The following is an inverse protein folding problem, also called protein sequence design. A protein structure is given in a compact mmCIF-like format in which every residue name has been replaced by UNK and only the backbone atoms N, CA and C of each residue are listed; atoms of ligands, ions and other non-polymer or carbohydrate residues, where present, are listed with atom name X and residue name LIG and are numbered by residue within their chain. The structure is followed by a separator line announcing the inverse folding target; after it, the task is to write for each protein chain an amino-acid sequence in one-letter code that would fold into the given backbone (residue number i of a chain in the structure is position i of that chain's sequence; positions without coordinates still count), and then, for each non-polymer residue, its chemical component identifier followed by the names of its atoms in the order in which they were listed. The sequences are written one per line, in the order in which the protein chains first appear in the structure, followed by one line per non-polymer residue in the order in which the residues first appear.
data_IF_778426020452
#
_entry.id   IF_778426020452
#
_cell.length_a   1.000
_cell.length_b   1.000
_cell.length_c   1.000
_cell.angle_alpha   90.00
_cell.angle_beta   90.00
_cell.angle_gamma   90.00
#
_symmetry.space_group_name_H-M   'P 1'
#
loop_
_entity.id
_entity.type
_entity.pdbx_description
1 polymer ?
#
# COMPACT_ATOMS: atom_id res chain seq x y z
N UNK A 1 -5.18 -63.20 -1.92
CA UNK A 1 -3.75 -62.21 -2.15
C UNK A 1 -4.38 -60.78 -2.55
N UNK A 2 -5.79 -60.18 -2.17
CA UNK A 2 -6.14 -59.28 -2.48
C UNK A 2 -6.48 -58.65 -0.96
N UNK A 3 -6.75 -59.28 -0.01
CA UNK A 3 -7.65 -59.15 1.27
C UNK A 3 -6.47 -58.90 2.01
N UNK A 4 -5.38 -59.06 2.05
CA UNK A 4 -4.13 -58.25 2.68
C UNK A 4 -3.16 -56.93 2.08
N UNK A 5 -4.09 -57.02 0.76
CA UNK A 5 -3.51 -55.59 0.45
C UNK A 5 -4.42 -54.46 0.80
N UNK A 6 -5.64 -54.74 0.59
CA UNK A 6 -7.04 -53.68 1.06
C UNK A 6 -6.64 -53.42 2.77
N UNK A 7 -6.26 -54.56 3.88
CA UNK A 7 -5.49 -54.02 5.23
C UNK A 7 -4.01 -53.49 5.22
N UNK A 8 -3.30 -53.50 4.51
CA UNK A 8 -2.31 -52.32 4.40
C UNK A 8 -2.34 -50.85 4.21
N UNK A 9 -3.10 -50.88 2.95
CA UNK A 9 -4.08 -49.44 2.51
C UNK A 9 -4.61 -48.99 3.33
N UNK A 10 -5.51 -49.40 4.30
CA UNK A 10 -5.90 -49.02 5.50
C UNK A 10 -5.87 -48.94 6.41
N UNK A 11 -4.69 -49.27 6.77
CA UNK A 11 -3.45 -48.97 8.19
C UNK A 11 -2.87 -48.03 7.59
N UNK A 12 -1.70 -47.53 6.26
CA UNK A 12 -1.27 -46.30 5.61
C UNK A 12 -2.33 -45.33 6.01
N UNK A 13 -3.53 -45.84 5.18
CA UNK A 13 -4.45 -44.56 5.29
C UNK A 13 -4.73 -43.67 6.77
N UNK A 14 -5.35 -45.09 7.79
CA UNK A 14 -5.52 -44.43 8.95
C UNK A 14 -4.09 -43.14 9.89
N UNK A 15 -2.66 -44.00 9.66
CA UNK A 15 -1.59 -43.61 9.58
C UNK A 15 -0.96 -42.29 9.39
N UNK A 16 -1.78 -42.12 7.92
CA UNK A 16 -1.71 -40.82 7.24
C UNK A 16 -2.24 -39.64 7.85
N UNK A 17 -3.48 -39.99 8.25
CA UNK A 17 -4.77 -39.46 8.71
C UNK A 17 -4.33 -39.02 10.09
N UNK A 18 -3.82 -39.72 11.09
CA UNK A 18 -3.34 -39.04 12.43
C UNK A 18 -2.06 -38.15 12.18
N UNK A 19 -1.26 -38.38 11.29
CA UNK A 19 -0.13 -37.63 10.96
C UNK A 19 -0.93 -36.10 10.63
N UNK A 20 -1.61 -36.24 9.30
CA UNK A 20 -2.11 -34.99 8.94
C UNK A 20 -3.04 -34.17 10.31
N UNK A 21 -3.89 -34.68 11.24
CA UNK A 21 -4.16 -34.32 11.87
C UNK A 21 -3.65 -33.50 13.02
N UNK A 22 -2.58 -34.46 13.32
CA UNK A 22 -1.60 -33.78 13.92
C UNK A 22 -0.89 -32.52 13.89
N UNK A 23 -0.18 -32.50 12.64
CA UNK A 23 0.64 -31.23 11.46
C UNK A 23 -0.70 -30.15 11.68
N UNK A 24 -2.01 -30.51 11.36
CA UNK A 24 -2.76 -29.47 11.26
C UNK A 24 -2.92 -28.47 12.60
N UNK A 25 -2.66 -29.62 13.81
CA UNK A 25 -2.89 -28.91 15.31
C UNK A 25 -1.34 -28.27 15.18
N UNK A 26 -0.44 -28.88 14.83
CA UNK A 26 0.70 -27.89 15.41
C UNK A 26 0.87 -26.53 14.16
N UNK A 27 0.43 -26.19 12.99
CA UNK A 27 0.19 -25.52 12.41
C UNK A 27 -0.84 -24.35 13.14
N UNK A 28 -1.50 -24.98 13.83
CA UNK A 28 -3.05 -23.93 14.64
C UNK A 28 -2.14 -23.07 15.74
N UNK A 29 -1.07 -24.12 16.66
CA UNK A 29 -0.13 -23.88 17.43
C UNK A 29 0.30 -22.67 17.05
N UNK A 30 1.34 -22.57 16.23
CA UNK A 30 2.19 -21.62 15.82
C UNK A 30 1.30 -20.62 15.34
N UNK A 31 0.27 -20.99 14.24
CA UNK A 31 -0.63 -19.34 14.44
C UNK A 31 -0.59 -18.89 15.42
N UNK A 32 -1.66 -19.58 16.59
CA UNK A 32 -1.68 -18.86 17.20
C UNK A 32 -0.42 -17.74 17.92
N UNK A 33 0.64 -18.58 18.68
CA UNK A 33 1.88 -18.12 18.95
C UNK A 33 2.01 -16.53 18.16
N UNK A 34 2.17 -16.78 17.23
CA UNK A 34 2.38 -15.60 15.41
C UNK A 34 1.72 -14.40 15.91
N UNK A 35 0.45 -14.69 16.12
CA UNK A 35 -0.65 -14.00 16.17
C UNK A 35 -0.66 -12.93 17.76
N UNK A 36 -0.18 -14.14 18.38
CA UNK A 36 0.34 -13.16 20.07
C UNK A 36 1.03 -12.73 20.10
N UNK A 37 2.49 -12.47 18.99
CA UNK A 37 3.14 -11.93 18.71
C UNK A 37 3.35 -10.90 18.28
N UNK A 38 2.53 -10.46 17.48
CA UNK A 38 2.64 -8.82 16.49
C UNK A 38 2.04 -8.00 18.03
N UNK A 39 2.36 -6.74 18.09
CA UNK A 39 1.41 -5.52 18.58
C UNK A 39 0.64 -4.75 17.43
N UNK A 40 -0.44 -5.25 17.63
CA UNK A 40 -1.36 -4.46 16.39
C UNK A 40 -1.31 -2.95 16.83
N UNK A 41 -0.98 -2.31 15.85
CA UNK A 41 -1.23 -0.69 15.37
C UNK A 41 -1.79 -0.23 16.28
N UNK A 42 -3.36 -0.35 16.64
CA UNK A 42 -4.31 0.02 17.50
C UNK A 42 -3.83 0.03 18.96
N UNK A 43 -2.62 -1.56 19.23
CA UNK A 43 -2.35 -1.02 20.93
C UNK A 43 -1.42 0.23 20.91
N UNK A 44 -0.62 0.31 19.83
CA UNK A 44 0.30 0.73 19.83
C UNK A 44 -0.34 2.68 19.85
N UNK A 45 -1.29 3.05 19.47
CA UNK A 45 -1.84 4.34 18.87
C UNK A 45 -2.95 4.43 20.33
N UNK A 46 -3.37 3.45 20.70
CA UNK A 46 -4.22 3.19 22.34
C UNK A 46 -3.25 4.21 23.90
N UNK A 47 -1.78 3.57 23.07
CA UNK A 47 -0.67 3.51 24.29
C UNK A 47 -0.38 5.37 24.45
N UNK A 48 -0.37 5.61 23.32
CA UNK A 48 -0.05 7.00 22.84
C UNK A 48 -1.33 7.97 23.50
N UNK A 49 -1.92 7.33 23.48
CA UNK A 49 -3.29 8.13 23.65
C UNK A 49 -3.82 8.92 22.80
N UNK A 50 -3.72 8.02 21.51
CA UNK A 50 -4.57 8.09 20.44
C UNK A 50 -5.83 7.31 20.32
N UNK A 51 -6.70 7.62 20.52
CA UNK A 51 -8.34 6.76 20.20
C UNK A 51 -8.45 7.11 18.70
N UNK A 52 -9.05 6.58 18.19
CA UNK A 52 -9.54 6.09 16.63
C UNK A 52 -11.09 5.91 16.10
N UNK A 53 -11.51 6.52 15.87
CA UNK A 53 -13.00 6.42 15.29
C UNK A 53 -13.07 5.55 14.34
N UNK A 54 -12.60 5.18 13.05
CA UNK A 54 -12.22 4.53 12.12
C UNK A 54 -11.03 3.99 11.57
N UNK A 55 -11.36 2.88 10.59
CA UNK A 55 -10.01 2.20 10.22
C UNK A 55 -10.50 1.35 9.27
N UNK A 56 -10.00 1.02 8.45
CA UNK A 56 -10.02 0.33 7.49
C UNK A 56 -11.38 0.45 6.24
N UNK A 57 -11.79 1.62 5.88
CA UNK A 57 -12.95 1.73 5.46
C UNK A 57 -13.09 1.27 3.94
N UNK A 58 -14.22 0.39 4.16
CA UNK A 58 -14.30 -0.98 2.74
C UNK A 58 -15.35 0.11 1.77
N UNK A 59 -16.01 1.31 1.85
CA UNK A 59 -17.20 1.83 1.16
C UNK A 59 -16.53 2.36 0.37
N UNK A 60 -15.09 3.08 0.28
CA UNK A 60 -14.62 3.49 -1.72
C UNK A 60 -13.71 2.50 -1.96
N UNK A 61 -13.39 0.94 -1.56
CA UNK A 61 -12.94 0.05 -2.20
C UNK A 61 -13.17 -0.46 -3.24
N UNK A 62 -12.37 -0.74 -4.64
CA UNK A 62 -12.83 -1.16 -5.94
C UNK A 62 -13.12 -2.63 -5.75
N UNK A 63 -12.89 -3.30 -4.87
CA UNK A 63 -13.32 -4.81 -4.53
C UNK A 63 -14.75 -5.02 -3.95
N UNK A 64 -15.60 -5.48 -4.78
CA UNK A 64 -16.77 -6.39 -3.97
C UNK A 64 -16.35 -6.28 -2.79
N UNK A 65 -17.65 -6.00 -2.07
CA UNK A 65 -18.14 -6.31 -0.54
C UNK A 65 -17.68 -8.06 -0.49
N UNK A 66 -18.09 -8.80 -1.09
CA UNK A 66 -18.00 -10.84 -1.19
C UNK A 66 -17.51 -10.88 -2.20
N UNK A 67 -16.00 -10.43 -2.11
CA UNK A 67 -14.78 -10.84 -2.86
C UNK A 67 -14.19 -12.41 -2.27
N UNK A 68 -14.26 -13.19 -3.03
CA UNK A 68 -13.48 -14.25 -2.22
C UNK A 68 -11.89 -14.30 -2.03
N UNK A 69 -11.14 -14.72 -1.27
CA UNK A 69 -10.12 -14.45 -0.62
C UNK A 69 -9.37 -14.83 -1.74
N UNK A 70 -9.59 -15.82 -2.79
CA UNK A 70 -8.81 -15.95 -3.78
C UNK A 70 -8.28 -15.39 -4.89
N UNK A 71 -9.61 -14.64 -5.10
CA UNK A 71 -9.67 -13.17 -6.11
C UNK A 71 -9.35 -12.23 -5.52
N UNK A 72 -9.30 -11.69 -4.17
CA UNK A 72 -8.65 -10.54 -3.37
C UNK A 72 -6.95 -10.45 -3.53
N UNK A 73 -6.40 -11.70 -3.76
CA UNK A 73 -5.32 -12.26 -3.46
C UNK A 73 -4.77 -11.80 -4.54
N UNK A 74 -5.23 -12.50 -6.12
CA UNK A 74 -5.26 -11.79 -7.26
C UNK A 74 -4.98 -10.96 -7.64
N UNK A 75 -5.96 -10.27 -7.07
CA UNK A 75 -6.12 -8.25 -7.80
C UNK A 75 -4.89 -7.77 -6.84
N UNK A 76 -4.56 -7.80 -5.34
CA UNK A 76 -3.57 -7.71 -4.77
C UNK A 76 -1.97 -7.92 -5.44
N UNK A 77 -2.38 -9.15 -6.51
CA UNK A 77 -0.83 -9.44 -7.33
C UNK A 77 -0.72 -8.30 -8.57
N UNK A 78 -2.07 -8.20 -9.01
CA UNK A 78 -1.87 -7.42 -10.65
C UNK A 78 -1.52 -5.56 -9.51
N UNK A 79 -1.86 -5.40 -8.67
CA UNK A 79 -2.13 -3.68 -7.98
C UNK A 79 -0.32 -3.75 -7.76
N UNK A 80 0.16 -4.79 -8.07
CA UNK A 80 1.74 -4.56 -8.12
C UNK A 80 2.33 -4.19 -9.65
N UNK A 81 1.61 -3.96 -10.19
CA UNK A 81 1.86 -3.03 -11.57
C UNK A 81 1.29 -1.60 -11.71
N UNK A 82 2.57 -1.06 -12.03
CA UNK A 82 2.19 0.23 -11.90
C UNK A 82 1.73 0.70 -13.24
N UNK A 83 1.38 -0.13 -14.17
CA UNK A 83 0.37 -0.17 -15.24
C UNK A 83 -0.76 -0.40 -15.11
N UNK A 84 -1.21 -1.35 -14.57
CA UNK A 84 -2.56 -1.80 -13.70
C UNK A 84 -3.13 -0.99 -12.96
N UNK A 85 -2.35 0.23 -12.08
CA UNK A 85 -3.06 1.12 -11.37
C UNK A 85 -3.40 2.20 -11.61
N UNK A 86 -2.52 2.59 -13.17
CA UNK A 86 -2.82 3.85 -14.16
C UNK A 86 -4.13 3.58 -14.42
N UNK A 87 -4.11 2.02 -15.21
CA UNK A 87 -5.35 1.61 -15.65
C UNK A 87 -6.72 1.63 -15.16
N UNK A 88 -7.10 1.43 -13.61
CA UNK A 88 -7.73 1.71 -13.06
C UNK A 88 -8.76 3.15 -12.41
N UNK A 89 -7.12 3.68 -12.55
CA UNK A 89 -7.23 5.53 -12.25
C UNK A 89 -7.72 5.60 -13.41
N UNK A 90 -8.04 5.43 -14.41
CA UNK A 90 -8.06 5.95 -15.54
C UNK A 90 -9.86 5.29 -15.71
N UNK A 91 -10.21 4.35 -15.54
CA UNK A 91 -11.27 3.55 -15.65
C UNK A 91 -12.58 4.52 -14.36
N UNK A 92 -11.80 5.10 -13.25
CA UNK A 92 -12.46 5.48 -12.26
C UNK A 92 -12.74 6.26 -12.41
N UNK A 93 -11.88 7.83 -13.04
CA UNK A 93 -11.62 9.08 -13.62
C UNK A 93 -12.91 9.25 -15.17
N UNK A 94 -13.15 8.42 -15.93
CA UNK A 94 -13.66 8.11 -17.29
C UNK A 94 -14.46 7.36 -17.44
N UNK A 95 -15.57 7.41 -16.57
CA UNK A 95 -16.84 6.62 -16.16
C UNK A 95 -17.51 6.22 -18.08
N UNK A 96 -17.64 7.55 -18.45
CA UNK A 96 -18.64 7.24 -19.57
C UNK A 96 -17.74 7.04 -21.25
N UNK A 97 -16.49 6.45 -20.54
CA UNK A 97 -15.35 6.25 -21.80
C UNK A 97 -15.48 4.61 -21.78
N UNK A 98 -16.97 3.92 -20.65
CA UNK A 98 -16.31 2.77 -20.66
C UNK A 98 -17.17 2.08 -21.81
N UNK A 99 -17.81 3.35 -22.49
CA UNK A 99 -19.09 3.08 -23.35
C UNK A 99 -18.49 2.92 -25.25
N UNK A 100 -17.19 3.17 -25.27
CA UNK A 100 -16.64 3.14 -26.47
C UNK A 100 -15.26 3.28 -27.23
N UNK A 101 -15.22 2.67 -27.90
CA UNK A 101 -13.83 1.78 -28.35
C UNK A 101 -12.75 2.67 -28.50
N UNK A 102 -12.25 4.17 -27.12
CA UNK A 102 -11.94 4.79 -27.59
C UNK A 102 -9.88 4.06 -26.72
N UNK A 103 -9.27 4.12 -27.49
CA UNK A 103 -7.66 4.04 -27.32
C UNK A 103 -7.33 4.58 -26.24
N UNK A 104 -6.68 3.48 -25.02
CA UNK A 104 -6.28 4.04 -24.20
C UNK A 104 -4.69 4.21 -24.20
N UNK A 105 -4.32 5.45 -23.82
CA UNK A 105 -2.71 5.79 -24.04
C UNK A 105 -1.63 5.21 -23.40
N UNK A 106 -2.02 4.00 -22.40
CA UNK A 106 -0.85 3.53 -21.06
C UNK A 106 -0.65 2.29 -21.52
N UNK A 107 -1.53 1.26 -21.88
CA UNK A 107 -1.05 0.58 -22.23
C UNK A 107 -1.28 -0.29 -23.87
N UNK A 108 -1.15 -1.39 -23.89
CA UNK A 108 -1.26 -1.93 -25.66
C UNK A 108 -2.65 -2.44 -25.25
N UNK A 109 -3.12 -2.55 -26.67
CA UNK A 109 -5.04 -2.76 -26.69
C UNK A 109 -4.66 -4.39 -26.11
N UNK A 110 -4.38 -5.14 -26.42
CA UNK A 110 -4.15 -6.50 -25.69
C UNK A 110 -3.76 -6.99 -24.30
N UNK A 111 -2.79 -5.79 -23.59
CA UNK A 111 -2.88 -5.33 -21.72
C UNK A 111 -4.28 -4.90 -21.56
N UNK A 112 -4.52 -4.07 -22.20
CA UNK A 112 -6.27 -3.53 -21.66
C UNK A 112 -7.19 -4.72 -21.79
N UNK A 113 -7.66 -5.24 -22.70
CA UNK A 113 -8.45 -6.48 -22.83
C UNK A 113 -8.44 -7.47 -21.72
N UNK A 114 -7.33 -7.70 -21.42
CA UNK A 114 -6.39 -8.96 -20.35
C UNK A 114 -7.29 -7.83 -18.63
N UNK A 115 -6.69 -6.70 -18.80
CA UNK A 115 -7.31 -6.25 -17.64
C UNK A 115 -8.54 -6.51 -17.20
N UNK A 116 -9.61 -5.95 -18.54
CA UNK A 116 -10.88 -5.80 -18.33
C UNK A 116 -11.44 -7.01 -17.91
N UNK A 117 -10.61 -8.52 -18.55
CA UNK A 117 -11.37 -9.43 -18.36
C UNK A 117 -10.92 -9.87 -16.94
N UNK A 118 -9.82 -9.48 -16.21
CA UNK A 118 -9.37 -9.75 -15.29
C UNK A 118 -10.49 -9.00 -14.19
N UNK A 119 -10.88 -7.53 -14.58
CA UNK A 119 -11.83 -6.73 -13.80
C UNK A 119 -13.12 -7.29 -13.26
N UNK A 120 -13.41 -7.65 -14.87
CA UNK A 120 -14.85 -8.71 -15.07
C UNK A 120 -14.90 -10.54 -13.80
N UNK A 121 -13.64 -10.62 -14.13
CA UNK A 121 -13.36 -11.86 -13.06
C UNK A 121 -14.00 -11.57 -11.95
N UNK A 122 -12.99 -10.41 -11.36
CA UNK A 122 -13.19 -10.43 -10.01
C UNK A 122 -14.58 -9.96 -9.40
N UNK A 123 -15.16 -9.24 -10.41
CA UNK A 123 -16.85 -8.33 -10.21
C UNK A 123 -16.52 -6.69 -10.07
N UNK A 124 -15.49 -6.05 -10.25
CA UNK A 124 -15.00 -4.85 -10.07
C UNK A 124 -15.53 -4.50 -11.05
N UNK A 125 -15.67 -4.90 -12.33
CA UNK A 125 -16.76 -4.21 -13.59
C UNK A 125 -17.51 -5.31 -13.76
N UNK A 126 -18.71 -4.49 -14.40
CA UNK A 126 -20.08 -5.25 -15.02
C UNK A 126 -19.77 -4.85 -16.38
N UNK A 127 -20.84 -6.07 -16.91
CA UNK A 127 -20.86 -5.63 -18.31
C UNK A 127 -22.27 -5.37 -18.93
N UNK A 128 -22.53 -3.72 -19.65
CA UNK A 128 -23.61 -3.32 -20.13
C UNK A 128 -24.13 -3.57 -21.65
N UNK A 129 -25.06 -3.24 -21.92
CA UNK A 129 -25.52 -3.08 -23.73
C UNK A 129 -24.42 -2.89 -24.27
N UNK A 130 -23.63 -1.94 -24.27
CA UNK A 130 -22.86 -1.02 -24.74
C UNK A 130 -21.62 -1.31 -23.83
N UNK A 131 -20.23 -1.83 -23.78
CA UNK A 131 -19.48 -1.75 -22.76
C UNK A 131 -19.15 -2.24 -21.61
N UNK A 132 -18.55 -1.06 -20.44
CA UNK A 132 -18.33 -1.96 -19.49
C UNK A 132 -19.21 -0.92 -18.51
N UNK A 133 -19.17 -1.16 -16.50
CA UNK A 133 -18.98 -0.40 -15.80
C UNK A 133 -18.71 -0.81 -14.53
N UNK A 134 -17.92 0.29 -13.58
CA UNK A 134 -17.69 0.38 -12.24
C UNK A 134 -18.94 -0.92 -11.74
N UNK A 135 -18.50 -1.96 -10.58
CA UNK A 135 -19.66 -2.50 -9.97
C UNK A 135 -20.35 -1.40 -8.97
N UNK A 136 -19.70 -0.70 -8.20
CA UNK A 136 -19.38 0.12 -6.98
C UNK A 136 -20.05 1.40 -7.49
N UNK A 137 -20.76 1.90 -7.49
CA UNK A 137 -21.37 3.40 -8.42
C UNK A 137 -20.39 4.40 -7.19
N UNK A 138 -20.38 3.93 -5.55
CA UNK A 138 -19.80 4.71 -4.82
C UNK A 138 -18.04 5.26 -5.12
N UNK A 139 -17.46 4.55 -5.57
CA UNK A 139 -15.81 4.65 -5.93
C UNK A 139 -16.23 5.68 -6.96
N UNK A 140 -15.68 7.00 -6.14
CA UNK A 140 -14.63 8.31 -7.09
C UNK A 140 -13.50 8.36 -7.20
N UNK A 141 -12.67 8.02 -6.56
CA UNK A 141 -11.24 8.01 -6.53
C UNK A 141 -10.78 6.59 -6.36
N UNK A 142 -9.01 6.48 -6.61
CA UNK A 142 -8.87 5.49 -6.50
C UNK A 142 -7.81 5.32 -5.17
N UNK A 143 -8.00 6.76 -4.67
CA UNK A 143 -7.41 7.02 -3.16
C UNK A 143 -7.58 5.40 -2.00
N UNK A 144 -8.80 5.38 -1.92
CA UNK A 144 -8.75 4.63 -0.82
C UNK A 144 -8.48 2.74 -1.19
N UNK A 145 -8.93 2.27 -2.74
CA UNK A 145 -7.71 1.51 -2.93
C UNK A 145 -6.55 1.34 -3.36
N UNK A 146 -5.55 1.93 -3.27
CA UNK A 146 -4.11 2.48 -3.06
C UNK A 146 -4.07 2.26 -1.49
N UNK A 147 -4.64 2.87 -0.55
CA UNK A 147 -4.20 3.00 1.04
C UNK A 147 -4.18 1.67 1.27
N UNK A 148 -5.78 0.89 0.93
CA UNK A 148 -6.05 -0.85 0.84
C UNK A 148 -5.12 -1.49 0.73
N UNK A 149 -4.22 -1.45 -0.78
CA UNK A 149 -2.76 -2.00 -1.65
C UNK A 149 -2.14 -1.48 -0.62
N UNK A 150 -1.34 -0.63 -0.04
CA UNK A 150 -0.21 -0.01 0.68
C UNK A 150 -0.44 -0.78 1.76
N UNK A 151 -2.00 -0.92 2.78
CA UNK A 151 -1.29 -2.01 4.27
C UNK A 151 -1.74 -3.22 3.49
N UNK A 152 -2.07 -3.98 2.70
CA UNK A 152 -1.44 -5.29 2.22
C UNK A 152 -0.09 -5.65 2.02
N UNK A 153 0.38 -4.18 1.05
CA UNK A 153 2.10 -4.17 0.93
C UNK A 153 2.97 -4.47 2.53
N UNK A 154 2.19 -3.78 3.55
CA UNK A 154 2.93 -3.89 4.82
C UNK A 154 2.89 -5.15 5.65
N UNK A 155 1.21 -5.60 4.98
CA UNK A 155 1.48 -6.59 5.96
C UNK A 155 1.94 -7.94 5.26
N UNK A 156 1.83 -8.26 3.99
CA UNK A 156 2.06 -9.63 3.29
C UNK A 156 4.01 -9.48 2.92
N UNK A 157 4.11 -8.40 2.31
CA UNK A 157 5.54 -8.29 1.96
C UNK A 157 6.59 -7.94 3.24
N UNK A 158 6.42 -7.40 4.21
CA UNK A 158 6.83 -6.80 5.41
C UNK A 158 6.37 -7.40 6.46
N UNK A 159 5.53 -8.09 7.06
CA UNK A 159 5.16 -8.74 8.13
C UNK A 159 4.80 -7.83 8.62
N UNK A 160 4.27 -6.52 8.70
CA UNK A 160 4.02 -5.67 9.18
C UNK A 160 2.44 -5.09 9.72
N UNK A 161 2.16 -5.18 10.81
CA UNK A 161 0.17 -5.14 11.41
C UNK A 161 0.38 -3.87 10.22
N UNK A 162 -0.88 -3.09 9.73
CA UNK A 162 -1.42 -1.61 9.29
C UNK A 162 -3.01 -1.35 9.49
N UNK A 163 -3.05 -0.40 9.56
CA UNK A 163 -4.20 0.40 9.47
C UNK A 163 -4.07 1.48 8.18
N UNK A 164 -5.11 1.47 7.37
CA UNK A 164 -5.64 2.55 6.82
C UNK A 164 -7.16 2.86 6.35
N UNK A 165 -6.73 4.09 6.20
CA UNK A 165 -7.65 5.54 6.12
C UNK A 165 -8.34 5.80 7.28
N UNK A 166 -7.57 5.79 8.43
CA UNK A 166 -7.34 6.14 9.56
C UNK A 166 -8.25 7.35 10.22
N UNK A 167 -8.98 7.52 10.74
CA UNK A 167 -9.76 8.99 11.75
C UNK A 167 -9.63 9.62 13.03
N UNK A 168 -8.94 9.93 13.46
CA UNK A 168 -9.16 10.42 15.01
C UNK A 168 -10.21 11.10 15.36
N UNK A 169 -10.31 11.14 16.36
CA UNK A 169 -11.21 11.91 17.44
C UNK A 169 -11.07 13.17 17.69
N UNK A 170 -9.94 13.24 18.28
CA UNK A 170 -9.43 14.61 19.02
C UNK A 170 -7.96 15.06 18.55
N UNK A 171 -7.53 14.53 17.51
CA UNK A 171 -6.30 15.16 16.80
C UNK A 171 -6.83 16.59 16.69
N UNK A 172 -5.97 17.70 16.81
CA UNK A 172 -6.14 19.14 16.39
C UNK A 172 -6.17 19.31 14.94
N UNK A 173 -5.19 18.42 14.10
CA UNK A 173 -5.62 18.35 12.63
C UNK A 173 -6.88 17.40 11.63
N UNK A 174 -7.49 18.13 11.35
CA UNK A 174 -8.68 17.50 10.39
C UNK A 174 -7.85 16.14 9.46
N UNK A 175 -8.64 15.44 8.89
CA UNK A 175 -8.49 14.54 7.87
C UNK A 175 -8.36 12.76 8.38
N UNK A 176 -7.91 12.21 6.82
CA UNK A 176 -7.46 11.01 7.36
C UNK A 176 -5.91 10.60 7.04
N UNK A 177 -5.93 9.64 7.79
CA UNK A 177 -4.29 9.22 7.98
C UNK A 177 -4.29 7.60 7.01
N UNK A 178 -3.58 7.85 5.60
CA UNK A 178 -3.93 7.36 4.72
C UNK A 178 -3.54 5.63 5.34
N UNK A 179 -2.56 5.76 5.69
CA UNK A 179 -1.60 4.36 5.82
C UNK A 179 -0.71 4.54 7.62
N UNK A 180 -0.99 3.57 8.53
CA UNK A 180 -0.37 3.43 9.79
C UNK A 180 0.14 2.46 9.76
N UNK A 181 1.55 2.11 10.04
CA UNK A 181 1.79 0.70 10.65
C UNK A 181 2.71 0.47 11.29
N UNK A 182 3.30 -0.58 12.27
CA UNK A 182 4.43 -0.63 13.02
C UNK A 182 5.48 -1.87 12.48
N UNK A 183 6.64 -0.89 12.84
CA UNK A 183 7.58 -1.43 12.27
C UNK A 183 8.79 -1.73 12.95
N UNK A 184 9.20 -2.43 13.04
CA UNK A 184 10.30 -2.85 14.42
C UNK A 184 10.49 -1.95 15.43
N UNK A 185 9.26 -1.83 15.90
CA UNK A 185 9.32 -0.60 16.77
C UNK A 185 9.13 0.47 16.67
N UNK A 186 9.24 1.00 15.91
CA UNK A 186 8.41 2.75 14.80
C UNK A 186 7.49 2.42 14.91
N UNK A 187 6.40 3.68 14.82
CA UNK A 187 5.44 4.23 13.97
C UNK A 187 5.44 4.63 13.30
N UNK A 188 4.89 4.39 12.01
CA UNK A 188 4.68 4.56 10.49
C UNK A 188 4.09 5.02 10.23
N UNK A 189 3.76 6.65 9.38
CA UNK A 189 2.78 7.04 8.47
C UNK A 189 3.32 7.36 7.33
N UNK A 190 2.26 6.71 6.75
CA UNK A 190 2.57 6.79 5.08
C UNK A 190 0.88 7.49 4.33
N UNK A 191 1.69 8.63 3.83
CA UNK A 191 1.16 9.54 2.63
C UNK A 191 0.98 9.02 1.79
N UNK A 192 0.02 8.77 1.05
CA UNK A 192 -0.11 8.25 -0.17
C UNK A 192 -1.07 9.27 -0.90
N UNK A 193 -0.23 9.43 -2.39
CA UNK A 193 -1.06 10.42 -3.22
C UNK A 193 -0.98 9.80 -4.57
N UNK A 194 -1.97 9.20 -5.49
CA UNK A 194 -2.28 8.54 -6.67
C UNK A 194 -2.55 9.55 -7.84
N UNK A 195 -2.57 10.82 -7.44
CA UNK A 195 -2.29 12.08 -8.19
C UNK A 195 -0.70 12.68 -8.97
N UNK A 196 -0.49 12.64 -10.30
CA UNK A 196 1.07 13.12 -10.21
C UNK A 196 1.48 14.30 -9.69
N UNK A 197 2.83 14.60 -9.19
CA UNK A 197 3.47 15.54 -8.94
C UNK A 197 3.06 17.00 -8.82
N UNK A 198 2.52 17.08 -10.24
CA UNK A 198 2.05 18.20 -11.17
C UNK A 198 0.66 18.55 -10.75
N UNK A 199 -0.45 17.85 -9.88
CA UNK A 199 -1.51 18.38 -9.50
C UNK A 199 -1.60 17.86 -7.58
N UNK A 200 -0.45 18.03 -6.96
CA UNK A 200 -0.38 18.04 -5.37
C UNK A 200 0.19 19.47 -5.38
N UNK A 201 -0.66 19.74 -4.78
CA UNK A 201 -0.45 21.31 -4.03
C UNK A 201 0.09 21.41 -2.79
N UNK A 202 0.86 22.66 -2.39
CA UNK A 202 1.46 23.37 -1.51
C UNK A 202 0.55 22.62 -0.43
N UNK A 203 -0.95 23.33 -0.38
CA UNK A 203 -1.78 23.15 0.46
C UNK A 203 -2.03 21.46 1.62
N UNK A 204 -1.55 20.51 0.81
CA UNK A 204 -1.49 18.99 0.73
C UNK A 204 -0.56 19.03 1.40
N UNK A 205 0.94 19.44 1.09
CA UNK A 205 2.58 19.28 1.84
C UNK A 205 2.05 19.84 2.89
N UNK A 206 1.75 21.10 3.26
CA UNK A 206 1.45 21.63 4.71
C UNK A 206 0.87 20.34 5.66
N UNK A 207 -0.44 20.07 4.97
CA UNK A 207 -1.39 19.00 5.58
C UNK A 207 -0.91 17.68 6.32
N UNK A 208 -0.08 17.27 5.50
CA UNK A 208 0.54 16.12 6.15
C UNK A 208 1.85 16.54 6.68
N UNK A 209 2.05 17.74 6.60
CA UNK A 209 3.60 18.05 7.89
C UNK A 209 2.82 18.62 9.24
N UNK A 210 1.19 18.93 8.74
CA UNK A 210 0.61 19.11 10.46
C UNK A 210 0.01 17.75 10.72
N UNK A 211 -0.25 17.01 10.12
CA UNK A 211 -0.18 15.52 10.23
C UNK A 211 0.65 15.10 11.53
N UNK A 212 1.97 14.91 10.69
CA UNK A 212 3.35 14.82 11.57
C UNK A 212 3.14 14.79 12.96
N UNK A 213 3.40 16.49 12.32
CA UNK A 213 3.59 16.98 14.24
C UNK A 213 2.54 16.61 15.03
N UNK A 214 0.78 16.38 14.38
CA UNK A 214 -0.04 15.82 15.52
C UNK A 214 0.60 14.13 15.80
N UNK A 215 0.54 13.27 15.10
CA UNK A 215 0.13 11.86 15.23
C UNK A 215 2.08 11.72 15.49
N UNK A 216 2.65 12.45 15.73
CA UNK A 216 4.61 12.07 16.58
C UNK A 216 4.59 10.40 15.61
N UNK A 217 4.85 10.56 14.29
CA UNK A 217 5.44 9.05 14.29
C UNK A 217 6.78 9.45 14.22
N UNK A 218 7.32 7.81 14.04
CA UNK A 218 8.85 8.02 14.26
C UNK A 218 9.83 7.95 12.64
N UNK A 219 9.00 7.80 11.64
CA UNK A 219 9.00 8.44 10.49
C UNK A 219 8.04 8.56 9.53
N UNK A 220 7.94 9.27 8.48
CA UNK A 220 6.97 9.22 7.91
C UNK A 220 7.47 9.18 6.45
N UNK A 221 6.36 8.87 5.93
CA UNK A 221 6.70 8.59 3.80
C UNK A 221 5.87 9.17 2.84
N UNK A 222 5.78 10.31 2.46
CA UNK A 222 4.99 10.41 1.19
C UNK A 222 5.32 9.90 -0.15
N UNK A 223 4.26 9.09 -0.31
CA UNK A 223 4.51 8.25 -1.40
C UNK A 223 3.40 8.90 -2.67
N UNK A 224 3.86 8.91 -3.56
CA UNK A 224 3.49 9.91 -4.85
C UNK A 224 3.25 8.37 -5.97
N UNK A 225 1.94 7.92 -5.99
CA UNK A 225 2.30 6.71 -6.87
C UNK A 225 2.00 7.13 -8.74
N UNK A 226 3.26 7.12 -8.62
CA UNK A 226 3.95 8.01 -10.55
C UNK A 226 5.59 7.47 -10.30
N UNK A 227 5.49 7.26 -12.06
CA UNK A 227 7.02 7.29 -12.07
C UNK A 227 7.74 8.17 -12.75
N UNK A 228 7.15 9.16 -12.96
CA UNK A 228 7.43 10.57 -12.89
C UNK A 228 8.26 10.80 -12.01
N UNK A 229 9.64 12.06 -12.13
CA UNK A 229 10.36 12.84 -11.68
C UNK A 229 9.47 13.64 -10.55
N UNK A 230 10.17 13.36 -9.48
CA UNK A 230 10.19 14.08 -7.83
C UNK A 230 10.43 15.56 -7.89
N UNK A 231 12.16 15.33 -7.54
CA UNK A 231 12.72 16.93 -7.63
C UNK A 231 12.29 17.92 -8.27
N UNK A 232 11.49 18.10 -9.14
CA UNK A 232 11.22 19.40 -10.27
C UNK A 232 9.78 19.77 -9.27
N UNK A 233 9.63 19.38 -8.52
CA UNK A 233 7.94 19.49 -7.81
C UNK A 233 8.13 19.52 -6.45
N UNK A 234 8.12 17.95 -6.11
CA UNK A 234 7.61 17.74 -4.74
C UNK A 234 8.84 17.95 -3.57
N UNK A 235 9.95 17.63 -4.54
CA UNK A 235 11.31 18.50 -3.14
C UNK A 235 10.99 20.02 -3.14
N UNK A 236 10.23 21.20 -4.01
CA UNK A 236 10.76 22.51 -4.26
C UNK A 236 9.55 22.24 -3.22
N UNK A 237 8.57 21.75 -3.17
CA UNK A 237 7.77 22.22 -2.10
C UNK A 237 7.61 21.67 -0.82
N UNK A 238 8.42 21.02 -0.63
CA UNK A 238 8.76 20.36 1.05
C UNK A 238 9.80 21.49 1.39
N UNK A 239 10.87 22.06 0.39
CA UNK A 239 12.17 23.15 0.85
C UNK A 239 10.98 24.42 1.41
N UNK A 240 10.31 24.84 0.41
CA UNK A 240 9.50 26.39 0.65
C UNK A 240 8.12 25.68 1.93
N UNK A 241 8.39 24.90 2.16
CA UNK A 241 7.25 24.72 3.50
C UNK A 241 7.64 24.70 4.91
N UNK A 242 9.44 23.38 4.65
CA UNK A 242 9.56 23.76 5.60
C UNK A 242 11.21 25.13 5.95
N UNK A 243 11.50 26.11 4.91
CA UNK A 243 11.77 27.35 4.61
C UNK A 243 13.31 26.86 5.47
N UNK A 244 13.37 27.79 7.13
CA UNK A 244 14.47 27.42 7.68
C UNK A 244 15.35 26.52 8.12
N UNK A 245 14.56 25.17 8.02
CA UNK A 245 14.88 24.14 8.30
C UNK A 245 15.84 23.68 7.06
N UNK A 246 15.40 23.91 6.24
CA UNK A 246 16.39 22.94 4.61
C UNK A 246 17.64 24.20 4.42
N UNK A 247 17.24 25.62 4.76
CA UNK A 247 17.98 27.19 4.23
C UNK A 247 19.00 27.74 4.88
N UNK A 248 18.89 27.24 6.56
CA UNK A 248 19.69 27.90 7.20
C UNK A 248 20.99 27.19 7.78
N UNK A 249 22.06 27.78 8.59
CA UNK A 249 23.11 27.50 9.26
C UNK A 249 23.16 26.11 9.53
N UNK A 250 22.49 25.76 10.54
CA UNK A 250 21.69 24.56 10.93
C UNK A 250 20.89 23.96 10.18
N UNK A 251 20.44 24.01 9.10
CA UNK A 251 19.25 23.65 8.38
C UNK A 251 19.81 21.84 7.73
N UNK A 252 18.67 21.07 7.64
CA UNK A 252 19.07 20.02 6.93
C UNK A 252 18.23 19.79 5.47
N UNK A 253 19.65 20.30 4.46
CA UNK A 253 19.05 19.60 2.98
C UNK A 253 18.07 18.37 2.86
N UNK A 254 17.79 18.80 2.21
CA UNK A 254 16.71 17.81 1.58
C UNK A 254 17.85 16.86 0.57
N UNK A 255 17.77 15.38 0.79
CA UNK A 255 18.98 14.33 0.30
C UNK A 255 18.19 14.06 -0.55
N UNK A 256 18.94 13.16 -1.94
CA UNK A 256 18.44 11.99 -2.43
C UNK A 256 19.22 10.99 -2.18
N UNK A 257 18.33 9.97 -1.71
CA UNK A 257 18.94 8.42 -0.96
C UNK A 257 19.21 7.87 -2.26
N UNK A 258 18.02 7.83 -2.86
CA UNK A 258 18.73 6.64 -4.35
C UNK A 258 17.46 6.91 -5.44
N UNK A 259 17.75 7.01 -6.59
CA UNK A 259 16.28 6.96 -7.73
C UNK A 259 15.59 8.39 -7.17
N UNK A 260 14.23 8.03 -7.38
CA UNK A 260 13.57 9.34 -7.28
C UNK A 260 13.25 8.96 -5.63
N UNK A 261 13.66 8.86 -4.60
CA UNK A 261 13.68 8.78 -3.35
C UNK A 261 14.62 9.89 -2.69
N UNK A 262 13.91 10.58 -1.65
CA UNK A 262 14.58 11.64 -0.88
C UNK A 262 14.07 11.61 0.76
N UNK A 263 15.91 11.70 1.61
CA UNK A 263 15.25 12.89 2.69
C UNK A 263 15.19 13.19 3.15
N UNK A 264 13.89 14.12 3.53
CA UNK A 264 13.72 15.18 4.11
C UNK A 264 14.09 15.59 5.74
N UNK A 265 14.25 16.66 6.04
CA UNK A 265 14.34 16.79 7.72
C UNK A 265 13.14 15.94 8.61
N UNK A 266 13.30 15.42 9.49
CA UNK A 266 12.46 15.17 10.79
C UNK A 266 11.96 13.71 10.32
N UNK A 267 13.07 12.85 9.60
CA UNK A 267 12.72 11.33 9.35
C UNK A 267 11.58 11.18 8.48
N UNK A 268 11.63 12.24 7.53
CA UNK A 268 10.63 12.15 6.40
C UNK A 268 10.52 11.52 4.59
N UNK A 269 10.19 10.65 4.51
CA UNK A 269 10.71 10.66 3.29
C UNK A 269 9.87 10.62 2.14
N UNK A 270 10.30 10.74 1.24
CA UNK A 270 9.68 10.88 -0.02
C UNK A 270 10.13 10.10 -1.21
N UNK A 271 9.37 9.48 -1.90
CA UNK A 271 9.02 8.60 -2.82
C UNK A 271 8.35 7.81 -3.88
N UNK A 272 8.20 7.56 -5.23
CA UNK A 272 7.64 7.37 -6.04
C UNK A 272 7.75 5.86 -5.85
N UNK A 273 6.95 5.69 -7.81
CA UNK A 273 6.55 3.97 -7.80
C UNK A 273 7.48 3.40 -8.55
N UNK A 274 8.85 4.29 -8.88
CA UNK A 274 9.83 3.44 -10.12
C UNK A 274 10.72 3.17 -9.11
N UNK A 275 11.73 2.15 -9.37
CA UNK A 275 11.42 0.87 -10.64
C UNK A 275 9.78 0.02 -9.67
N UNK A 276 9.76 -0.07 -8.79
CA UNK A 276 8.34 -0.58 -7.51
C UNK A 276 8.34 -0.18 -6.68
N UNK A 277 7.45 0.44 -6.13
CA UNK A 277 6.79 0.97 -4.64
C UNK A 277 7.46 0.07 -3.99
N UNK A 278 7.25 -1.57 -4.18
CA UNK A 278 7.50 -2.65 -2.71
C UNK A 278 9.13 -2.20 -2.78
N UNK A 279 9.55 -2.25 -3.22
CA UNK A 279 11.26 -1.75 -3.37
C UNK A 279 12.01 -0.91 -3.25
N UNK A 280 11.06 0.07 -3.45
CA UNK A 280 11.67 1.65 -2.61
C UNK A 280 11.03 1.75 -1.28
N UNK A 281 9.91 1.20 -0.96
CA UNK A 281 9.58 1.10 0.46
C UNK A 281 10.68 -0.06 1.63
N UNK A 282 10.77 -0.98 1.05
CA UNK A 282 12.26 -1.93 1.24
C UNK A 282 13.20 -1.03 1.55
N UNK A 283 13.60 -0.17 0.40
CA UNK A 283 15.07 0.50 0.93
C UNK A 283 14.64 2.18 1.95
N UNK A 284 13.85 2.51 1.93
CA UNK A 284 13.37 3.62 2.86
C UNK A 284 13.55 3.00 4.22
N UNK A 285 12.49 1.45 4.59
CA UNK A 285 13.28 1.07 5.92
C UNK A 285 14.42 0.75 5.80
N UNK A 286 15.01 0.00 5.33
CA UNK A 286 16.54 -0.69 5.50
C UNK A 286 17.36 0.56 5.47
N UNK A 287 17.11 1.59 4.86
CA UNK A 287 17.74 2.98 5.09
C UNK A 287 17.47 3.68 6.98
N UNK A 288 16.09 3.58 7.11
CA UNK A 288 15.17 3.83 8.62
C UNK A 288 16.07 3.15 9.67
N UNK A 289 16.39 1.98 9.43
CA UNK A 289 16.46 0.93 10.63
C UNK A 289 17.98 1.10 10.74
N UNK A 290 18.66 1.66 9.74
CA UNK A 290 20.36 1.98 10.14
C UNK A 290 20.68 0.33 9.75
N UNK A 291 20.63 0.09 8.67
CA UNK A 291 21.31 -0.89 7.72
C UNK A 291 22.55 0.15 6.65
N UNK A 292 22.49 0.82 7.59
CA UNK A 292 24.14 1.10 6.15
C UNK A 292 24.78 0.16 5.82
N UNK A 293 24.33 -0.51 4.91
CA UNK A 293 24.92 -1.08 4.20
C UNK A 293 25.95 -0.13 3.19
N UNK A 294 27.32 -0.12 3.29
CA UNK A 294 28.32 -0.10 2.48
C UNK A 294 27.70 -0.04 0.94
N UNK A 295 27.28 0.41 0.05
CA UNK A 295 26.80 0.46 -1.30
C UNK A 295 25.66 1.14 -1.85
N UNK A 296 25.35 1.96 -1.30
CA UNK A 296 24.92 2.99 -2.90
C UNK A 296 25.98 3.94 -3.17
N UNK A 297 26.69 3.69 -4.08
CA UNK A 297 27.26 4.34 -5.01
C UNK A 297 26.14 5.27 -5.51
N UNK A 298 26.42 6.16 -5.31
CA UNK A 298 25.67 7.62 -6.09
C UNK A 298 25.95 6.80 -7.69
N UNK A 299 24.92 6.35 -7.88
CA UNK A 299 24.42 6.38 -9.72
C UNK A 299 24.01 7.61 -9.67
N UNK A 300 24.52 9.00 -10.07
CA UNK A 300 24.22 9.30 -10.56
C UNK A 300 23.49 9.22 -12.02
N UNK A 301 22.60 8.64 -12.20
CA UNK A 301 21.84 8.72 -13.54
C UNK A 301 21.41 10.07 -14.19
N UNK A 302 22.05 10.42 -14.57
CA UNK A 302 21.66 11.98 -15.84
C UNK A 302 20.46 11.72 -16.23
#
# INVERSE_FOLDING_TARGET
MAKGRTETVEKELAEIKAQLGHLQGEVQEIKARLEGSVVPVEEVLHRRGLAFRKANPTENLLLPDDISPTKERQFYEQMKRYSFRIFLREIITRRDLLESSRRRHFCSPETEEEYVEFLLRCGVLRRRRQGYELAKETVRSFGGTLEWFVAQVMEREFSCPALWGVKFDHLPVGGDYDVLSWLEGNLLYLELKSSPPKHIESSEVRSFLDRIEALGPNFAVMLVDTELRMRDKMVVLFEEQLGSDTQGPKAQPVRRIFGETFLIPHQIYLTNSKPSLISNLARVFRWHLGHKGDRFTEVDDD
#
